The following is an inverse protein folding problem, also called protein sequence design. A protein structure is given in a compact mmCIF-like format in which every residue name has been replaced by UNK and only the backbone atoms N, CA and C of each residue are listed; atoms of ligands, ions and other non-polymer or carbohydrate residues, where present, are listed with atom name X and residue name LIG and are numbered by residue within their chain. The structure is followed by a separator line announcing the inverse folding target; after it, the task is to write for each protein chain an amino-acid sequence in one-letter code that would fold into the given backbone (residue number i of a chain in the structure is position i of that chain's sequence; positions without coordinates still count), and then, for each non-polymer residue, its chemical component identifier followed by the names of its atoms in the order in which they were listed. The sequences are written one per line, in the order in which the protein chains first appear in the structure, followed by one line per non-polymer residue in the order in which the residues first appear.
data_IF_172435799172
#
_entry.id   IF_172435799172
#
_cell.length_a   1.000
_cell.length_b   1.000
_cell.length_c   1.000
_cell.angle_alpha   90.00
_cell.angle_beta   90.00
_cell.angle_gamma   90.00
#
_symmetry.space_group_name_H-M   'P 1'
#
loop_
_entity.id
_entity.type
_entity.pdbx_description
1 polymer ?
#
# COMPACT_ATOMS: atom_id res chain seq x y z
N UNK A 1 17.91 -2.53 -5.24
CA UNK A 1 16.77 -2.29 -6.42
C UNK A 1 16.52 -2.24 -7.54
N UNK A 2 15.25 -2.30 -8.21
CA UNK A 2 15.44 -2.96 -9.79
C UNK A 2 15.13 -1.33 -10.44
N UNK A 3 15.98 -1.35 -11.70
CA UNK A 3 15.61 -0.02 -12.55
C UNK A 3 15.76 -0.80 -13.68
N UNK A 4 15.11 -0.08 -15.09
CA UNK A 4 14.74 -0.14 -15.76
C UNK A 4 15.42 0.83 -17.10
N UNK A 5 15.85 1.08 -17.71
CA UNK A 5 16.26 2.09 -18.79
C UNK A 5 15.95 1.21 -20.46
N UNK A 6 15.77 2.21 -21.47
CA UNK A 6 15.16 1.66 -22.50
C UNK A 6 15.79 0.93 -23.32
N UNK A 7 16.98 0.06 -22.64
CA UNK A 7 17.43 -0.78 -23.71
C UNK A 7 18.24 -1.55 -22.75
N UNK A 8 18.15 -2.15 -20.84
CA UNK A 8 18.27 -2.83 -20.39
C UNK A 8 17.54 -2.94 -18.63
N UNK A 9 17.40 -4.04 -18.11
CA UNK A 9 17.23 -4.14 -16.72
C UNK A 9 18.33 -4.14 -16.37
N UNK A 10 18.75 -3.43 -14.84
CA UNK A 10 19.52 -3.69 -13.72
C UNK A 10 18.91 -3.86 -12.67
N UNK A 11 19.83 -5.02 -11.74
CA UNK A 11 20.11 -4.77 -10.22
C UNK A 11 21.21 -3.80 -9.69
N UNK A 12 20.14 -2.64 -9.09
CA UNK A 12 21.20 -1.82 -8.13
C UNK A 12 21.54 -2.61 -7.05
N UNK A 13 22.54 -2.76 -6.32
CA UNK A 13 22.97 -3.68 -5.13
C UNK A 13 23.66 -2.56 -4.07
N UNK A 14 23.38 -2.21 -3.21
CA UNK A 14 24.56 -0.91 -2.43
C UNK A 14 25.36 -1.87 -1.18
N UNK A 15 26.79 -1.59 -1.68
CA UNK A 15 27.45 -1.62 -0.84
C UNK A 15 27.90 -1.24 0.21
N UNK A 16 27.55 -1.08 1.63
CA UNK A 16 27.68 0.08 2.73
C UNK A 16 29.25 -0.23 3.62
N UNK A 17 29.83 0.72 3.22
CA UNK A 17 31.36 0.88 4.11
C UNK A 17 30.74 1.91 5.26
N UNK A 18 30.71 1.90 6.19
CA UNK A 18 31.04 3.01 7.35
C UNK A 18 32.53 3.00 7.91
N UNK A 19 32.29 4.43 8.30
CA UNK A 19 33.26 4.73 8.67
C UNK A 19 33.70 5.99 9.28
N UNK A 20 34.70 6.94 10.12
CA UNK A 20 34.38 7.60 11.28
C UNK A 20 34.54 6.87 12.58
N UNK A 21 34.38 7.70 13.66
CA UNK A 21 34.65 7.19 14.88
C UNK A 21 33.45 6.78 15.69
N UNK A 22 33.26 6.13 16.75
CA UNK A 22 31.91 6.04 17.64
C UNK A 22 30.86 7.13 18.05
N UNK A 23 31.90 8.70 17.99
CA UNK A 23 30.88 9.60 18.12
C UNK A 23 30.68 10.70 17.14
N UNK A 24 31.05 10.22 15.88
CA UNK A 24 30.58 10.68 14.26
C UNK A 24 30.91 9.54 13.40
N UNK A 25 30.06 8.92 13.24
CA UNK A 25 29.97 7.89 12.61
C UNK A 25 29.33 8.20 11.22
N UNK A 26 29.90 7.94 10.23
CA UNK A 26 29.79 7.92 8.22
C UNK A 26 29.53 6.67 7.76
N UNK A 27 29.00 6.79 6.35
CA UNK A 27 28.69 5.70 5.80
C UNK A 27 28.98 6.41 4.05
N UNK A 28 29.74 5.31 3.15
CA UNK A 28 30.13 5.46 2.04
C UNK A 28 29.09 4.23 1.86
N UNK A 29 28.25 4.77 0.25
CA UNK A 29 27.62 3.81 -0.23
C UNK A 29 27.63 3.63 -1.73
N UNK A 30 28.60 2.80 -2.08
CA UNK A 30 28.85 1.93 -3.54
C UNK A 30 27.46 1.33 -4.09
N UNK A 31 27.16 1.75 -5.58
CA UNK A 31 26.07 1.02 -6.08
C UNK A 31 26.50 -0.17 -7.09
N UNK A 32 26.27 -1.02 -7.07
CA UNK A 32 26.61 -1.80 -8.22
C UNK A 32 25.61 -2.60 -9.19
N UNK A 33 25.63 -1.89 -10.52
CA UNK A 33 24.95 -2.21 -11.70
C UNK A 33 24.79 -3.65 -12.19
N UNK A 34 24.05 -4.37 -11.88
CA UNK A 34 24.27 -5.78 -12.50
C UNK A 34 23.22 -6.03 -13.08
N UNK A 35 23.58 -6.29 -14.69
CA UNK A 35 21.89 -6.44 -15.97
C UNK A 35 21.38 -7.79 -15.20
N UNK A 36 20.24 -7.68 -15.52
CA UNK A 36 19.14 -8.79 -15.49
C UNK A 36 18.56 -8.74 -15.79
N UNK A 37 17.65 -10.28 -16.48
CA UNK A 37 16.74 -10.01 -17.35
C UNK A 37 15.66 -9.54 -17.52
N UNK A 38 14.71 -9.08 -18.28
CA UNK A 38 13.56 -8.16 -17.94
C UNK A 38 12.27 -8.38 -17.10
N UNK A 39 12.64 -7.81 -15.96
CA UNK A 39 11.50 -8.23 -14.88
C UNK A 39 10.35 -7.92 -14.96
N UNK A 40 10.06 -6.80 -16.09
CA UNK A 40 8.72 -5.96 -15.66
C UNK A 40 7.34 -6.77 -15.79
N UNK A 41 7.16 -8.02 -17.34
CA UNK A 41 6.00 -8.71 -17.49
C UNK A 41 5.88 -9.66 -16.53
N UNK A 42 7.21 -10.26 -15.63
CA UNK A 42 6.85 -10.96 -14.51
C UNK A 42 6.16 -10.19 -13.45
N UNK A 43 6.61 -9.31 -13.09
CA UNK A 43 5.76 -8.42 -12.04
C UNK A 43 4.26 -7.93 -12.12
N UNK A 44 4.26 -7.76 -13.64
CA UNK A 44 2.86 -7.40 -13.85
C UNK A 44 2.57 -8.92 -13.54
N UNK A 45 2.75 -9.87 -13.88
CA UNK A 45 2.22 -11.29 -14.19
C UNK A 45 1.70 -11.49 -12.41
N UNK A 46 2.88 -11.05 -11.71
CA UNK A 46 2.67 -11.50 -9.81
C UNK A 46 1.86 -10.18 -9.74
N UNK A 47 1.58 -9.12 -9.82
CA UNK A 47 0.64 -8.51 -9.38
C UNK A 47 -0.58 -8.24 -9.69
N UNK A 48 -0.73 -8.75 -10.58
CA UNK A 48 -2.09 -8.03 -11.71
C UNK A 48 -2.32 -6.79 -12.50
N UNK A 49 -2.99 -6.98 -13.10
CA UNK A 49 -3.24 -5.42 -14.04
C UNK A 49 -3.54 -4.46 -12.66
N UNK A 50 -3.37 -2.96 -13.20
CA UNK A 50 -3.95 -1.52 -12.74
C UNK A 50 -5.12 -1.50 -12.58
N UNK A 51 -6.22 -2.33 -13.67
CA UNK A 51 -7.33 -2.56 -14.18
C UNK A 51 -8.20 -3.25 -13.06
N UNK A 52 -7.48 -4.48 -13.19
CA UNK A 52 -7.94 -5.39 -11.77
C UNK A 52 -7.60 -5.10 -10.28
N UNK A 53 -6.54 -4.55 -9.95
CA UNK A 53 -6.61 -3.50 -8.64
C UNK A 53 -7.56 -2.28 -8.41
N UNK A 54 -8.02 -1.49 -9.47
CA UNK A 54 -9.10 -0.14 -9.39
C UNK A 54 -10.23 -1.05 -8.87
N UNK A 55 -10.53 -2.35 -9.87
CA UNK A 55 -11.81 -2.50 -9.32
C UNK A 55 -11.92 -3.73 -7.90
N UNK A 56 -10.61 -4.25 -7.92
CA UNK A 56 -10.69 -4.92 -6.46
C UNK A 56 -10.50 -4.01 -5.70
N UNK A 57 -10.15 -2.70 -5.55
CA UNK A 57 -10.17 -1.41 -4.26
C UNK A 57 -11.29 -1.05 -4.40
N UNK A 58 -12.65 -0.63 -5.28
CA UNK A 58 -13.83 -0.46 -5.51
C UNK A 58 -14.71 -2.08 -5.31
N UNK A 59 -14.70 -2.40 -5.00
CA UNK A 59 -14.87 -3.59 -4.32
C UNK A 59 -14.82 -4.04 -3.10
N UNK A 60 -13.31 -3.44 -2.48
CA UNK A 60 -12.86 -3.79 -1.04
C UNK A 60 -12.98 -2.52 -0.65
N UNK A 61 -13.39 -1.43 -1.01
CA UNK A 61 -14.19 -0.29 0.10
C UNK A 61 -15.80 -0.68 0.12
N UNK A 62 -16.69 -1.09 -0.88
CA UNK A 62 -17.67 -1.32 0.06
C UNK A 62 -18.05 -2.14 0.89
N UNK A 63 -16.85 -3.24 0.99
CA UNK A 63 -16.72 -4.22 2.38
C UNK A 63 -16.31 -3.73 3.38
N UNK A 64 -15.64 -2.83 3.69
CA UNK A 64 -15.01 -2.30 4.22
C UNK A 64 -16.02 -1.49 5.01
N UNK A 65 -16.83 -0.71 3.74
CA UNK A 65 -17.68 0.56 4.63
C UNK A 65 -19.04 -0.27 4.98
N UNK A 66 -19.38 -1.98 4.83
CA UNK A 66 -20.55 -2.77 5.23
C UNK A 66 -19.69 -3.41 6.51
N UNK A 67 -18.25 -3.96 6.64
CA UNK A 67 -17.50 -4.24 7.74
C UNK A 67 -18.12 -2.64 9.05
N UNK A 68 -17.45 -1.78 8.50
CA UNK A 68 -17.71 -0.64 9.61
C UNK A 68 -19.08 -0.60 10.20
N UNK A 69 -19.95 -0.31 9.01
CA UNK A 69 -21.43 -0.31 9.53
C UNK A 69 -21.50 -1.52 10.61
N UNK A 70 -21.51 -2.51 10.65
CA UNK A 70 -21.83 -3.84 11.43
C UNK A 70 -20.76 -3.60 12.40
N UNK A 71 -19.35 -3.18 12.52
CA UNK A 71 -18.69 -2.64 13.59
C UNK A 71 -19.26 -1.66 14.55
N UNK A 72 -20.55 -1.05 14.30
CA UNK A 72 -21.19 -0.27 15.07
C UNK A 72 -20.47 1.02 15.51
N UNK A 73 -19.49 1.44 13.95
CA UNK A 73 -19.09 3.13 14.37
C UNK A 73 -19.08 3.99 15.40
N UNK A 74 -20.72 4.01 15.82
CA UNK A 74 -21.30 5.12 17.07
C UNK A 74 -20.64 4.52 18.49
N UNK A 75 -20.32 2.98 18.71
CA UNK A 75 -19.43 2.84 19.40
C UNK A 75 -18.28 2.67 19.71
N UNK A 76 -17.43 3.24 18.75
CA UNK A 76 -15.97 3.62 18.65
C UNK A 76 -16.02 5.09 19.04
N UNK A 77 -14.37 4.78 20.17
CA UNK A 77 -14.05 6.06 20.81
C UNK A 77 -14.38 7.38 19.44
N UNK A 78 -14.44 8.41 19.67
CA UNK A 78 -14.74 9.46 19.00
C UNK A 78 -13.73 9.89 18.05
N UNK A 79 -12.65 9.90 18.49
CA UNK A 79 -11.35 10.20 17.57
C UNK A 79 -11.15 9.09 16.60
N UNK A 80 -10.99 7.73 17.18
CA UNK A 80 -10.82 6.82 15.88
C UNK A 80 -11.99 7.16 15.04
N UNK A 81 -13.05 7.22 15.12
CA UNK A 81 -14.66 7.64 13.93
C UNK A 81 -13.76 8.82 13.73
N UNK A 82 -13.53 10.26 14.01
CA UNK A 82 -12.77 11.06 13.22
C UNK A 82 -11.77 10.71 12.42
N UNK A 83 -10.72 10.26 12.94
CA UNK A 83 -9.64 9.60 11.94
C UNK A 83 -10.18 8.64 10.87
N UNK A 84 -11.29 8.02 10.70
CA UNK A 84 -11.65 7.19 9.42
C UNK A 84 -12.66 8.22 8.77
N UNK A 85 -13.34 9.30 9.56
CA UNK A 85 -13.80 10.11 8.83
C UNK A 85 -12.47 11.06 7.94
N UNK A 86 -11.86 11.56 8.38
CA UNK A 86 -10.60 12.14 7.54
C UNK A 86 -9.86 11.62 6.90
N UNK A 87 -9.73 10.18 6.96
CA UNK A 87 -9.42 9.73 5.86
C UNK A 87 -10.17 9.08 4.48
N UNK A 88 -11.22 9.24 4.87
CA UNK A 88 -12.10 8.85 3.98
C UNK A 88 -12.04 10.47 2.94
N UNK A 89 -12.15 11.06 3.20
CA UNK A 89 -12.41 12.97 2.38
C UNK A 89 -10.83 13.14 2.46
N UNK A 90 -10.06 12.77 2.76
CA UNK A 90 -8.23 13.79 2.37
C UNK A 90 -7.86 12.46 1.30
N UNK A 91 -6.93 13.26 0.55
CA UNK A 91 -6.47 12.36 -0.97
C UNK A 91 -4.94 12.39 -0.04
N UNK A 92 -4.59 11.50 -0.57
CA UNK A 92 -2.98 11.24 -0.40
C UNK A 92 -2.47 12.35 -1.14
N UNK A 93 -1.81 13.58 -0.83
CA UNK A 93 -0.40 14.60 -1.42
C UNK A 93 0.42 14.46 -2.57
N UNK A 94 0.07 15.14 -3.63
CA UNK A 94 0.72 15.06 -4.73
C UNK A 94 1.85 14.81 -4.49
N UNK A 95 2.63 15.70 -3.56
CA UNK A 95 3.92 15.57 -3.39
C UNK A 95 4.67 14.65 -2.57
N UNK A 96 4.13 13.44 -2.08
CA UNK A 96 4.23 12.57 -1.30
C UNK A 96 4.46 11.33 -2.72
N UNK A 97 3.95 11.68 -3.53
CA UNK A 97 3.93 10.53 -5.01
C UNK A 97 4.99 10.99 -5.97
N UNK A 98 6.02 9.96 -6.77
CA UNK A 98 6.41 10.00 -7.47
C UNK A 98 6.18 11.16 -9.09
N UNK A 99 7.19 12.32 -9.43
CA UNK A 99 6.32 12.97 -9.97
C UNK A 99 5.96 12.18 -11.47
N UNK A 100 6.53 11.04 -11.80
CA UNK A 100 6.19 10.22 -12.95
C UNK A 100 4.66 9.76 -12.82
N UNK A 101 4.28 9.39 -12.04
CA UNK A 101 2.80 8.72 -11.61
C UNK A 101 2.30 9.33 -12.54
N UNK A 102 1.45 8.89 -13.65
CA UNK A 102 0.01 9.18 -14.47
C UNK A 102 -0.87 9.53 -13.16
N UNK A 103 -1.88 9.92 -14.08
CA UNK A 103 -3.15 10.61 -12.85
C UNK A 103 -4.39 9.42 -12.36
N UNK A 104 -3.75 8.11 -13.22
CA UNK A 104 -5.19 7.21 -13.17
C UNK A 104 -3.90 5.77 -11.92
N UNK A 105 -2.55 5.80 -11.86
CA UNK A 105 -1.72 5.14 -11.20
C UNK A 105 -1.61 5.84 -9.75
N UNK A 106 -1.67 7.35 -9.59
CA UNK A 106 -1.48 8.20 -8.48
C UNK A 106 -3.03 7.98 -7.97
N UNK A 107 -4.25 8.16 -8.28
CA UNK A 107 -5.59 7.77 -7.55
C UNK A 107 -5.43 6.09 -7.08
N UNK A 108 -5.42 5.25 -7.85
CA UNK A 108 -5.37 3.44 -7.39
C UNK A 108 -4.07 3.31 -6.08
N UNK A 109 -3.12 4.47 -6.24
CA UNK A 109 -1.97 4.07 -5.04
C UNK A 109 -2.52 5.12 -4.19
N UNK A 110 -3.01 6.01 -4.11
CA UNK A 110 -3.95 6.60 -3.40
C UNK A 110 -5.39 6.19 -2.22
N UNK A 111 -6.13 5.80 -3.40
CA UNK A 111 -6.93 5.03 -2.74
C UNK A 111 -6.72 3.76 -2.10
N UNK A 112 -6.01 2.86 -2.42
CA UNK A 112 -5.22 1.83 -1.68
C UNK A 112 -4.06 1.75 -0.37
N UNK A 113 -3.65 3.17 -0.42
CA UNK A 113 -3.01 3.64 0.84
C UNK A 113 -4.52 3.97 1.88
N UNK A 114 -5.10 4.97 1.30
CA UNK A 114 -6.40 4.89 2.54
C UNK A 114 -6.85 4.06 3.11
N UNK A 115 -7.49 2.97 1.90
CA UNK A 115 -7.97 1.50 2.33
C UNK A 115 -7.41 1.04 3.79
N UNK A 116 -5.53 0.92 3.23
CA UNK A 116 -5.03 0.29 4.40
C UNK A 116 -4.74 1.04 5.83
N UNK A 117 -4.63 2.36 5.55
CA UNK A 117 -5.02 3.12 6.96
C UNK A 117 -6.29 2.70 7.65
N UNK A 118 -7.52 2.77 6.89
CA UNK A 118 -8.93 2.51 7.46
C UNK A 118 -8.80 1.14 7.93
N UNK A 119 -8.44 0.31 7.07
CA UNK A 119 -8.44 -1.29 7.72
C UNK A 119 -7.30 -1.18 9.28
N UNK A 120 -6.46 -0.85 9.52
CA UNK A 120 -5.27 -0.55 10.05
C UNK A 120 -5.79 0.15 11.25
N UNK A 121 -6.98 1.34 11.47
CA UNK A 121 -7.30 2.04 12.40
C UNK A 121 -8.82 0.86 12.95
N UNK A 122 -9.33 0.25 12.04
CA UNK A 122 -10.29 -1.13 12.42
C UNK A 122 -10.23 -1.98 12.88
N UNK A 123 -8.41 -2.42 12.87
CA UNK A 123 -8.38 -3.52 13.47
C UNK A 123 -7.80 -3.18 14.67
N UNK A 124 -7.81 -2.13 15.58
CA UNK A 124 -7.62 -1.33 16.42
C UNK A 124 -8.23 -1.37 17.75
N UNK A 125 -9.59 -1.25 17.30
CA UNK A 125 -10.61 -1.55 17.72
C UNK A 125 -11.69 -2.78 17.71
N UNK A 126 -12.06 -3.90 18.29
CA UNK A 126 -12.51 -4.52 18.41
C UNK A 126 -14.18 -4.59 18.29
N UNK A 127 -14.29 -3.48 18.51
CA UNK A 127 -15.59 -2.84 18.14
C UNK A 127 -16.53 -3.53 18.43
N UNK A 128 -17.18 -3.83 19.96
CA UNK A 128 -18.58 -4.09 20.79
C UNK A 128 -19.18 -5.62 20.15
N UNK A 129 -18.12 -6.39 19.42
CA UNK A 129 -18.38 -7.59 18.94
C UNK A 129 -19.21 -8.51 20.04
N UNK A 130 -20.63 -8.74 19.70
CA UNK A 130 -21.56 -9.85 20.49
C UNK A 130 -20.93 -11.14 20.47
N UNK A 131 -20.42 -11.86 19.67
CA UNK A 131 -20.27 -13.21 19.76
C UNK A 131 -19.06 -13.37 19.25
N UNK A 132 -18.04 -14.01 19.61
CA UNK A 132 -16.50 -14.64 18.95
C UNK A 132 -16.58 -15.47 17.66
N UNK A 133 -17.67 -15.46 16.65
CA UNK A 133 -18.10 -15.99 15.68
C UNK A 133 -18.07 -14.05 14.79
N UNK A 134 -18.64 -13.89 15.04
CA UNK A 134 -19.06 -12.19 14.47
C UNK A 134 -17.67 -11.45 14.06
N UNK A 135 -16.29 -11.49 15.51
CA UNK A 135 -15.31 -10.69 15.52
C UNK A 135 -14.41 -11.44 14.55
N UNK A 136 -14.26 -12.93 14.31
CA UNK A 136 -13.03 -13.75 13.54
C UNK A 136 -13.88 -13.43 11.91
N UNK A 137 -15.18 -13.64 11.20
CA UNK A 137 -15.59 -12.61 10.20
C UNK A 137 -15.13 -11.50 9.76
N UNK A 138 -15.37 -10.86 11.14
CA UNK A 138 -14.68 -9.59 10.91
C UNK A 138 -13.25 -9.30 10.74
N UNK A 139 -12.76 -9.93 11.41
CA UNK A 139 -11.20 -9.77 11.21
C UNK A 139 -10.54 -10.84 9.43
N UNK A 140 -11.39 -11.61 9.30
CA UNK A 140 -11.13 -12.32 7.88
C UNK A 140 -11.56 -10.95 6.92
N UNK A 141 -12.81 -10.38 6.68
CA UNK A 141 -13.02 -9.48 6.04
C UNK A 141 -12.26 -8.27 6.16
N UNK A 142 -11.39 -7.85 6.88
CA UNK A 142 -10.71 -6.93 7.08
C UNK A 142 -9.04 -7.09 6.54
N UNK A 143 -8.53 -8.40 7.13
CA UNK A 143 -7.28 -8.79 6.03
C UNK A 143 -7.52 -9.12 4.69
N UNK A 144 -8.93 -9.72 4.10
CA UNK A 144 -8.79 -9.59 2.49
C UNK A 144 -8.66 -8.27 2.16
N UNK A 145 -9.15 -7.39 2.88
CA UNK A 145 -9.51 -6.10 1.92
C UNK A 145 -7.51 -5.01 1.89
N UNK A 146 -6.84 -5.93 3.72
CA UNK A 146 -5.27 -5.20 3.68
C UNK A 146 -4.55 -5.93 2.37
N UNK A 147 -5.14 -7.27 2.04
CA UNK A 147 -4.39 -8.05 1.05
C UNK A 147 -4.45 -7.41 -0.37
N UNK A 148 -5.76 -6.98 -0.72
CA UNK A 148 -6.12 -6.32 -1.98
C UNK A 148 -5.35 -4.81 -1.82
N UNK A 149 -5.98 -4.28 -0.51
CA UNK A 149 -5.09 -3.09 -0.75
C UNK A 149 -3.49 -3.01 -0.99
N UNK A 150 -2.89 -4.00 -0.25
CA UNK A 150 -1.29 -3.83 -1.04
C UNK A 150 -1.10 -4.70 -2.01
N UNK A 151 -1.85 -5.04 -2.75
CA UNK A 151 -2.22 -5.96 -4.18
C UNK A 151 -2.14 -4.54 -5.15
N UNK A 152 -2.64 -3.65 -4.91
CA UNK A 152 -3.16 -2.32 -5.47
C UNK A 152 -2.09 -1.61 -5.53
N UNK A 153 -1.27 -1.53 -3.95
CA UNK A 153 -0.16 -0.58 -4.23
C UNK A 153 0.89 -0.94 -4.70
N UNK A 154 1.18 -2.17 -5.15
CA UNK A 154 2.43 -2.98 -6.07
C UNK A 154 2.26 -2.94 -7.29
N UNK A 155 0.90 -3.26 -7.76
CA UNK A 155 0.26 -2.93 -9.40
C UNK A 155 0.16 -0.94 -9.43
N UNK A 156 -0.26 -0.39 -8.44
CA UNK A 156 0.14 1.14 -9.21
C UNK A 156 1.64 1.18 -8.86
N UNK A 157 2.71 0.82 -7.99
CA UNK A 157 3.89 1.55 -8.31
C UNK A 157 4.86 0.73 -9.53
N UNK A 158 4.02 -0.70 -10.08
CA UNK A 158 5.07 -1.05 -11.15
C UNK A 158 4.44 -0.84 -12.63
N UNK A 159 4.62 0.42 -13.04
CA UNK A 159 4.29 1.04 -13.89
C UNK A 159 5.11 0.90 -15.42
N UNK A 160 5.12 -0.05 -16.25
CA UNK A 160 5.95 0.23 -17.21
C UNK A 160 5.93 1.21 -18.20
N UNK A 161 7.22 2.03 -17.85
CA UNK A 161 7.76 2.78 -18.88
C UNK A 161 7.93 2.70 -20.57
N UNK A 162 7.17 3.21 -21.26
CA UNK A 162 7.48 2.76 -22.53
C UNK A 162 8.61 2.53 -22.74
#
# INVERSE_FOLDING_TARGET
LLVHTPTTSLALVPEVQQFGSAYEPGHLVTWHATPVPDWRLATVGRNGSLQDADRDLRQGLITVTEALVRLDVARWHDEDAAQVAALRDGALPRWRMPDHLDGRHARVLGSAARLRAIVALATRDDGGAVSLWQADQRSAALRDVDRMSRRAIAAASTFPTP
#
